data_IF_315461279055
#
_entry.id   IF_315461279055
#
_cell.length_a   1.000
_cell.length_b   1.000
_cell.length_c   1.000
_cell.angle_alpha   90.00
_cell.angle_beta   90.00
_cell.angle_gamma   90.00
#
_symmetry.space_group_name_H-M   'P 1'
#
loop_
_entity.id
_entity.type
_entity.pdbx_description
1 polymer ?
#
# COMPACT_ATOMS: atom_id res chain seq x y z
N UNK A 1 -5.38 -2.00 14.86
CA UNK A 1 -4.69 -1.82 13.60
C UNK A 1 -3.82 -2.59 13.41
N UNK A 2 -3.08 -3.10 12.04
CA UNK A 2 -2.11 -3.90 12.08
C UNK A 2 -1.60 -2.92 11.08
N UNK A 3 -0.12 -2.98 11.23
CA UNK A 3 0.98 -2.10 10.65
C UNK A 3 1.91 -2.98 9.73
N UNK A 4 1.98 -3.31 8.53
CA UNK A 4 2.73 -3.65 7.62
C UNK A 4 4.07 -3.08 7.32
N UNK A 5 5.24 -3.62 6.59
CA UNK A 5 5.84 -3.49 5.35
C UNK A 5 5.31 -3.93 4.13
N UNK A 6 5.40 -3.78 3.37
CA UNK A 6 4.96 -4.50 2.33
C UNK A 6 6.30 -4.58 1.19
N UNK A 7 6.67 -5.81 0.61
CA UNK A 7 8.10 -6.36 0.11
C UNK A 7 7.61 -7.24 -1.12
N UNK A 8 8.33 -7.88 -1.92
CA UNK A 8 8.11 -8.92 -2.97
C UNK A 8 7.51 -10.04 -2.38
N UNK A 9 7.54 -10.42 -1.31
CA UNK A 9 7.38 -11.81 -0.67
C UNK A 9 5.46 -11.47 -0.71
N UNK A 10 5.21 -10.20 -0.28
CA UNK A 10 3.97 -10.50 0.39
C UNK A 10 2.62 -9.40 -0.57
N UNK A 11 3.42 -8.73 -1.20
CA UNK A 11 2.56 -7.40 -2.50
C UNK A 11 1.70 -8.51 -3.14
N UNK A 12 1.94 -9.99 -3.40
CA UNK A 12 1.36 -10.69 -4.43
C UNK A 12 -0.68 -10.90 -3.51
N UNK A 13 -0.25 -10.48 -1.98
CA UNK A 13 -1.37 -10.61 -1.03
C UNK A 13 -2.29 -9.42 -1.22
N UNK A 14 -1.97 -8.77 -1.62
CA UNK A 14 -2.68 -6.91 -1.75
C UNK A 14 -3.30 -7.37 -2.63
N UNK A 15 -5.16 -7.27 -2.12
CA UNK A 15 -6.18 -7.10 -3.54
C UNK A 15 -6.40 -5.75 -3.41
N UNK A 16 -6.57 -4.95 -2.09
CA UNK A 16 -6.81 -3.11 -2.51
C UNK A 16 -5.69 -2.66 -1.87
N UNK A 17 -5.22 -1.25 -2.42
CA UNK A 17 -5.17 -0.32 -1.54
C UNK A 17 -5.83 1.16 -1.00
N UNK A 18 -5.67 1.43 -0.37
CA UNK A 18 -6.53 2.57 0.19
C UNK A 18 -5.50 3.73 0.82
N UNK A 19 -5.84 4.73 0.32
CA UNK A 19 -5.56 6.53 1.10
C UNK A 19 -6.32 6.95 2.37
N UNK A 20 -5.77 6.48 3.64
CA UNK A 20 -6.77 7.14 4.76
C UNK A 20 -6.32 8.32 5.03
N UNK A 21 -7.12 9.65 4.67
CA UNK A 21 -7.15 10.84 6.00
C UNK A 21 -7.13 10.98 7.03
N UNK A 22 -5.75 11.29 7.89
CA UNK A 22 -6.37 11.59 9.28
C UNK A 22 -5.20 13.00 9.51
N UNK A 23 -6.57 14.11 9.91
CA UNK A 23 -5.71 15.59 9.55
C UNK A 23 -5.24 15.59 8.38
N UNK A 24 -4.02 16.38 8.42
CA UNK A 24 -2.61 16.81 7.58
C UNK A 24 -1.88 15.21 6.52
N UNK A 25 -2.30 14.68 7.29
CA UNK A 25 -1.17 13.15 6.63
C UNK A 25 -2.88 12.35 5.88
N UNK A 26 -1.69 11.92 4.62
CA UNK A 26 -2.82 10.71 4.34
C UNK A 26 -1.58 9.43 5.07
N UNK A 27 -2.13 8.35 5.29
CA UNK A 27 -2.03 6.74 5.41
C UNK A 27 -2.35 5.97 4.18
N UNK A 28 -1.18 5.18 3.66
CA UNK A 28 -1.39 4.50 2.86
C UNK A 28 -1.88 3.29 3.77
N UNK A 29 -2.87 2.52 2.92
CA UNK A 29 -3.08 1.02 3.88
C UNK A 29 -3.62 0.22 2.34
N UNK A 30 -2.97 -0.96 2.51
CA UNK A 30 -3.27 -2.12 1.90
C UNK A 30 -4.36 -3.17 2.56
N UNK A 31 -5.17 -4.16 1.55
CA UNK A 31 -6.38 -4.75 2.10
C UNK A 31 -5.68 -6.14 2.00
N UNK A 32 -4.88 -6.99 2.99
CA UNK A 32 -4.30 -8.04 2.81
C UNK A 32 -5.55 -9.12 3.54
N UNK A 33 -5.32 -10.14 3.26
CA UNK A 33 -6.64 -11.72 3.79
C UNK A 33 -7.79 -11.05 4.43
N UNK A 34 -8.30 -9.97 3.67
CA UNK A 34 -9.85 -9.00 3.82
C UNK A 34 -9.65 -7.94 4.86
N UNK A 35 -8.51 -7.69 5.73
CA UNK A 35 -7.83 -6.65 6.76
C UNK A 35 -7.22 -5.68 5.99
N UNK A 36 -7.60 -4.73 5.97
CA UNK A 36 -7.07 -3.55 6.28
C UNK A 36 -6.32 -2.90 7.17
N UNK A 37 -4.91 -3.12 6.34
CA UNK A 37 -3.67 -2.80 7.25
C UNK A 37 -2.63 -1.68 7.03
N UNK A 38 -2.46 -1.15 8.01
CA UNK A 38 -1.21 0.08 7.61
C UNK A 38 -0.05 0.19 6.90
N UNK A 39 0.46 0.42 5.96
CA UNK A 39 1.49 0.56 5.10
C UNK A 39 2.73 1.43 5.82
N UNK A 40 3.66 0.78 6.63
CA UNK A 40 4.80 1.41 6.23
C UNK A 40 5.65 1.53 5.15
N UNK A 41 6.00 2.93 4.51
CA UNK A 41 6.63 3.39 3.04
C UNK A 41 8.07 2.96 3.45
N UNK A 42 8.60 1.98 3.38
CA UNK A 42 9.67 1.93 3.47
C UNK A 42 10.77 2.47 1.99
N UNK A 43 11.94 2.53 2.44
CA UNK A 43 13.03 2.89 1.08
C UNK A 43 13.45 1.96 0.49
N UNK A 44 13.37 0.24 1.03
CA UNK A 44 13.79 -0.19 0.22
C UNK A 44 13.65 -1.40 -0.91
N UNK A 45 12.40 -1.36 -1.02
CA UNK A 45 11.46 -1.82 -2.16
C UNK A 45 10.78 -1.21 -2.54
N UNK A 46 11.32 0.03 -3.19
CA UNK A 46 10.34 1.37 -3.39
C UNK A 46 9.05 0.38 -4.66
N UNK A 47 9.44 -0.18 -5.45
CA UNK A 47 8.61 -0.98 -7.10
C UNK A 47 7.60 -1.65 -6.28
N UNK A 48 7.63 -2.42 -5.11
CA UNK A 48 6.39 -3.29 -4.38
C UNK A 48 5.23 -2.16 -4.02
N UNK A 49 5.74 -0.54 -4.32
CA UNK A 49 4.76 0.52 -3.34
C UNK A 49 4.09 1.15 -4.65
N UNK A 50 2.72 1.33 -4.51
CA UNK A 50 2.18 2.47 -5.44
C UNK A 50 3.15 3.63 -5.84
N UNK A 51 3.11 4.10 -7.10
CA UNK A 51 3.82 5.36 -6.88
C UNK A 51 3.03 6.95 -6.27
N UNK A 52 4.12 7.53 -5.96
CA UNK A 52 3.69 8.71 -4.68
C UNK A 52 2.17 9.14 -5.07
N UNK A 53 2.16 9.31 -5.98
CA UNK A 53 0.59 9.99 -6.45
C UNK A 53 -0.66 9.30 -6.29
N UNK A 54 -0.36 8.27 -5.95
CA UNK A 54 -1.91 7.04 -5.82
C UNK A 54 -1.54 7.49 -4.10
N UNK A 55 -0.09 6.64 -3.95
CA UNK A 55 -0.31 6.94 -2.14
C UNK A 55 -0.81 7.87 -1.37
N UNK A 56 -0.86 9.08 -2.22
CA UNK A 56 -1.78 10.46 -1.25
C UNK A 56 -3.49 10.86 -1.84
N UNK A 57 -3.87 9.97 -2.94
CA UNK A 57 -4.92 9.25 -3.41
C UNK A 57 -5.96 9.07 -2.31
N UNK A 58 -7.14 9.32 -1.55
CA UNK A 58 -7.65 9.46 -0.81
C UNK A 58 -8.68 8.56 -1.23
N UNK A 59 -9.02 7.41 -0.75
CA UNK A 59 -10.38 6.28 -1.21
C UNK A 59 -9.46 5.19 -1.23
N UNK A 60 -10.28 3.88 -1.87
CA UNK A 60 -9.49 2.98 -2.24
C UNK A 60 -9.42 3.18 -3.75
N UNK A 61 -8.41 2.14 -3.89
CA UNK A 61 -8.24 2.19 -5.90
C UNK A 61 -7.26 0.67 -5.58
N UNK A 62 -6.77 -0.08 -6.95
CA UNK A 62 -6.47 -1.23 -7.21
C UNK A 62 -4.91 -0.99 -8.05
N UNK A 63 -3.82 -1.20 -7.30
CA UNK A 63 -2.25 -1.29 -8.00
C UNK A 63 -2.01 -2.51 -8.38
N UNK A 64 -0.78 -2.60 -9.31
CA UNK A 64 -0.81 -4.03 -9.00
C UNK A 64 1.07 -3.23 -9.35
N UNK A 65 2.62 -3.78 -8.53
CA UNK A 65 3.50 -3.89 -8.99
C UNK A 65 3.96 -4.24 -10.39
N UNK A 66 4.94 -3.33 -10.95
CA UNK A 66 5.33 -4.25 -12.23
C UNK A 66 5.89 -5.44 -12.46
N UNK A 67 5.47 -6.28 -13.06
CA UNK A 67 5.72 -7.96 -13.37
C UNK A 67 7.73 -7.58 -12.98
N UNK A 68 8.51 -8.75 -12.38
CA UNK A 68 9.54 -8.51 -12.39
C UNK A 68 10.39 -8.97 -13.71
N UNK A 69 10.73 -8.17 -14.93
CA UNK A 69 11.66 -9.04 -15.76
C UNK A 69 12.78 -9.69 -15.30
#
# INVERSE_FOLDING_TARGET
MKVVTITRENVARVSRWRGERSGTHTYLQALIDGEWCQVVVTRSEPECLPPRSLRLKAGEYIWRPPAPH
#
